data_IF_637309642306
#
_entry.id   IF_637309642306
#
_cell.length_a   1.000
_cell.length_b   1.000
_cell.length_c   1.000
_cell.angle_alpha   90.00
_cell.angle_beta   90.00
_cell.angle_gamma   90.00
#
_symmetry.space_group_name_H-M   'P 1'
#
loop_
_entity.id
_entity.type
_entity.pdbx_description
1 polymer ?
#
# COMPACT_ATOMS: atom_id res chain seq x y z
N UNK A 1 -43.15 40.22 -25.16
CA UNK A 1 -42.23 39.88 -24.50
C UNK A 1 -41.56 38.71 -25.04
N UNK A 2 -41.21 38.45 -26.66
CA UNK A 2 -41.60 37.48 -27.58
C UNK A 2 -39.91 36.77 -26.61
N UNK A 3 -40.68 35.29 -26.65
CA UNK A 3 -39.61 34.38 -26.30
C UNK A 3 -39.08 33.64 -27.03
N UNK A 4 -37.60 33.59 -27.69
CA UNK A 4 -37.29 33.15 -29.02
C UNK A 4 -36.82 31.19 -28.48
N UNK A 5 -37.79 30.57 -29.04
CA UNK A 5 -37.73 29.21 -28.33
C UNK A 5 -36.80 28.68 -29.48
N UNK A 6 -35.63 28.44 -28.80
CA UNK A 6 -34.20 27.79 -29.51
C UNK A 6 -34.96 26.24 -30.49
N UNK A 7 -34.94 26.15 -31.47
CA UNK A 7 -35.45 24.77 -31.81
C UNK A 7 -34.48 23.87 -31.85
N UNK A 8 -34.74 22.86 -30.45
CA UNK A 8 -33.66 21.90 -30.31
C UNK A 8 -34.14 20.98 -31.25
N UNK A 9 -32.72 20.42 -32.21
CA UNK A 9 -32.73 19.33 -32.70
C UNK A 9 -32.72 18.20 -32.59
N UNK A 10 -33.76 18.00 -31.89
CA UNK A 10 -34.39 16.10 -30.72
C UNK A 10 -33.64 15.08 -31.76
N UNK A 11 -33.62 15.21 -33.29
CA UNK A 11 -33.34 14.22 -34.30
C UNK A 11 -31.79 14.03 -34.96
N UNK A 12 -31.10 14.87 -34.11
CA UNK A 12 -29.54 14.84 -34.23
C UNK A 12 -29.09 13.28 -33.13
N UNK A 13 -29.19 12.45 -33.57
CA UNK A 13 -28.75 11.54 -32.99
C UNK A 13 -27.32 11.32 -33.69
N UNK A 14 -26.81 10.91 -32.83
CA UNK A 14 -24.67 10.52 -33.11
C UNK A 14 -24.62 9.34 -33.68
N UNK A 15 -23.62 9.58 -34.41
CA UNK A 15 -23.52 8.51 -35.85
C UNK A 15 -23.97 6.86 -34.60
N UNK A 16 -24.20 5.81 -35.25
CA UNK A 16 -23.59 4.34 -34.27
C UNK A 16 -22.79 4.38 -33.95
N UNK A 17 -21.28 4.54 -35.02
CA UNK A 17 -19.68 3.91 -34.75
C UNK A 17 -19.26 5.26 -33.75
N UNK A 18 -20.22 6.27 -33.83
CA UNK A 18 -19.28 7.30 -32.50
C UNK A 18 -19.68 6.91 -31.51
N UNK A 19 -21.07 6.63 -30.68
CA UNK A 19 -21.70 5.70 -29.98
C UNK A 19 -20.61 4.52 -29.73
N UNK A 20 -20.35 3.46 -30.53
CA UNK A 20 -19.50 2.29 -30.22
C UNK A 20 -18.23 2.79 -29.77
N UNK A 21 -17.63 3.55 -30.42
CA UNK A 21 -16.72 4.21 -29.94
C UNK A 21 -16.76 4.88 -28.81
N UNK A 22 -17.04 5.40 -28.27
CA UNK A 22 -17.49 6.23 -26.60
C UNK A 22 -17.63 5.08 -25.71
N UNK A 23 -18.54 4.16 -26.28
CA UNK A 23 -18.28 2.47 -25.60
C UNK A 23 -17.64 2.15 -24.76
N UNK A 24 -16.78 1.77 -26.24
CA UNK A 24 -15.70 0.65 -25.42
C UNK A 24 -14.80 1.56 -24.79
N UNK A 25 -14.30 3.15 -24.96
CA UNK A 25 -13.73 3.84 -24.62
C UNK A 25 -14.10 4.41 -22.74
N UNK A 26 -15.61 3.72 -22.52
CA UNK A 26 -16.05 4.10 -20.79
C UNK A 26 -15.10 2.45 -20.64
N UNK A 27 -15.78 1.24 -21.51
CA UNK A 27 -15.69 0.11 -20.94
C UNK A 27 -13.65 0.12 -20.06
N UNK A 28 -12.56 0.55 -21.32
CA UNK A 28 -11.36 0.51 -21.08
C UNK A 28 -11.01 1.71 -19.56
N UNK A 29 -11.90 2.29 -19.46
CA UNK A 29 -11.38 3.55 -18.27
C UNK A 29 -12.03 2.77 -17.14
N UNK A 30 -13.07 1.53 -17.35
CA UNK A 30 -14.00 1.37 -16.26
C UNK A 30 -12.90 -0.01 -15.80
N UNK A 31 -12.37 -0.71 -16.35
CA UNK A 31 -11.64 -1.87 -16.54
C UNK A 31 -10.00 -1.19 -15.71
N UNK A 32 -9.74 -0.19 -16.34
CA UNK A 32 -8.48 0.93 -15.72
C UNK A 32 -8.79 0.99 -14.31
N UNK A 33 -9.38 1.59 -13.76
CA UNK A 33 -10.33 2.30 -12.65
C UNK A 33 -10.63 0.64 -11.61
N UNK A 34 -10.95 0.00 -11.94
CA UNK A 34 -10.61 -1.44 -11.62
C UNK A 34 -9.21 -2.28 -10.88
N UNK A 35 -8.47 -2.01 -12.10
CA UNK A 35 -6.88 -2.59 -11.71
C UNK A 35 -6.52 -1.78 -11.18
N UNK A 36 -6.69 -0.39 -10.85
CA UNK A 36 -6.13 0.54 -9.87
C UNK A 36 -6.51 0.52 -8.68
N UNK A 37 -7.93 0.32 -8.38
CA UNK A 37 -8.48 0.61 -7.24
C UNK A 37 -8.06 -0.96 -6.63
N UNK A 38 -7.75 -2.64 -7.81
CA UNK A 38 -6.77 -3.45 -7.17
C UNK A 38 -5.66 -3.46 -6.34
N UNK A 39 -4.69 -2.68 -7.52
CA UNK A 39 -3.43 -1.83 -7.19
C UNK A 39 -3.55 -1.78 -5.90
N UNK A 40 -4.23 -0.80 -5.42
CA UNK A 40 -4.25 0.26 -3.94
C UNK A 40 -4.29 -0.66 -3.01
N UNK A 41 -5.85 -1.50 -3.54
CA UNK A 41 -5.84 -2.33 -2.08
C UNK A 41 -4.59 -3.41 -1.88
N UNK A 42 -4.27 -3.84 -2.99
CA UNK A 42 -2.98 -4.89 -2.80
C UNK A 42 -1.90 -4.20 -2.05
N UNK A 43 -1.29 -3.45 -2.46
CA UNK A 43 0.04 -1.72 -1.83
C UNK A 43 -1.08 -2.16 -0.53
N UNK A 44 -2.36 -1.17 -0.48
CA UNK A 44 -2.97 -1.33 1.17
C UNK A 44 -2.50 -2.75 1.91
N UNK A 45 -2.60 -3.45 1.57
CA UNK A 45 -3.25 -4.92 2.41
C UNK A 45 -1.59 -4.94 2.57
N UNK A 46 -0.46 -4.77 1.77
CA UNK A 46 1.12 -5.29 2.07
C UNK A 46 1.74 -3.92 2.93
N UNK A 47 0.75 -2.90 2.87
CA UNK A 47 1.63 -1.71 3.51
C UNK A 47 1.07 -1.96 4.98
N UNK A 48 0.06 -2.13 4.87
CA UNK A 48 -0.82 -2.68 6.41
C UNK A 48 -0.56 -3.32 7.69
N UNK A 49 0.97 -3.17 7.46
CA UNK A 49 2.41 -3.70 8.78
C UNK A 49 1.35 -3.28 10.14
N UNK A 50 1.64 -4.09 10.87
CA UNK A 50 1.35 -3.97 12.44
C UNK A 50 1.33 -2.61 12.33
N UNK A 51 2.01 -1.71 12.09
CA UNK A 51 1.92 -0.12 13.12
C UNK A 51 0.63 0.62 12.88
N UNK A 52 0.43 0.54 11.99
CA UNK A 52 -1.22 1.27 11.01
C UNK A 52 -1.98 0.72 13.17
N UNK A 53 -2.05 -0.55 13.67
CA UNK A 53 -3.00 -1.18 14.57
C UNK A 53 -2.94 0.12 15.55
N UNK A 54 -1.57 0.57 15.56
CA UNK A 54 -1.21 1.37 17.07
C UNK A 54 -1.86 2.43 16.77
N UNK A 55 -2.05 3.53 15.41
CA UNK A 55 -2.33 4.86 15.12
C UNK A 55 -3.42 5.23 15.89
N UNK A 56 -4.47 4.58 16.38
CA UNK A 56 -5.35 5.12 17.19
C UNK A 56 -5.38 5.54 18.67
N UNK A 57 -4.48 5.15 19.02
CA UNK A 57 -3.93 5.73 20.37
C UNK A 57 -1.82 5.98 20.65
N UNK A 58 -2.31 6.90 21.11
CA UNK A 58 -0.12 7.17 21.02
C UNK A 58 0.59 6.79 22.20
N UNK A 59 -0.79 6.55 23.00
CA UNK A 59 0.17 5.37 24.40
C UNK A 59 0.48 4.50 24.28
N UNK A 60 -0.59 3.39 23.46
CA UNK A 60 0.60 2.30 22.54
C UNK A 60 1.70 2.01 21.90
N UNK A 61 1.53 3.66 20.93
CA UNK A 61 2.83 3.73 20.28
C UNK A 61 4.22 4.38 21.17
N UNK A 62 4.14 4.96 22.47
CA UNK A 62 5.07 5.40 23.12
C UNK A 62 5.11 4.35 23.84
N UNK A 63 4.25 2.96 24.35
CA UNK A 63 4.45 1.69 24.91
C UNK A 63 5.51 1.28 24.09
N UNK A 64 5.35 0.63 23.26
CA UNK A 64 5.93 -0.63 22.42
C UNK A 64 7.27 0.05 21.41
N UNK A 65 7.37 1.81 21.35
CA UNK A 65 8.41 2.05 20.51
C UNK A 65 9.26 3.67 21.29
N UNK A 66 8.79 3.50 22.02
CA UNK A 66 9.29 4.73 22.56
C UNK A 66 8.91 6.02 21.73
N UNK A 67 8.55 6.22 20.70
CA UNK A 67 8.37 7.55 19.93
C UNK A 67 6.80 7.96 20.28
N UNK A 68 7.33 9.33 20.61
CA UNK A 68 5.63 10.33 21.74
C UNK A 68 4.63 10.19 21.19
N UNK A 69 4.33 10.15 19.97
CA UNK A 69 3.52 10.08 18.66
C UNK A 69 3.51 8.86 18.10
N UNK A 70 2.13 8.43 17.07
CA UNK A 70 2.25 7.71 16.16
C UNK A 70 2.98 9.02 14.69
N UNK A 71 2.48 9.91 14.54
CA UNK A 71 3.42 10.81 13.31
C UNK A 71 4.81 11.00 13.43
N UNK A 72 5.58 11.07 15.00
CA UNK A 72 6.90 10.77 14.76
C UNK A 72 7.03 9.81 14.66
N UNK A 73 6.99 8.15 14.93
CA UNK A 73 7.36 7.31 14.36
C UNK A 73 6.84 7.11 13.44
N UNK A 74 5.86 7.28 12.32
CA UNK A 74 6.13 7.08 10.86
C UNK A 74 6.73 8.25 10.48
N UNK A 75 7.15 9.24 10.58
CA UNK A 75 8.25 10.11 10.43
C UNK A 75 9.47 9.68 9.84
N UNK A 76 9.76 9.07 11.12
CA UNK A 76 11.08 8.04 10.82
C UNK A 76 11.03 7.10 10.36
N UNK A 77 10.01 6.15 10.60
CA UNK A 77 9.70 5.10 9.63
C UNK A 77 9.90 5.11 8.10
N UNK A 78 9.34 6.28 7.57
CA UNK A 78 9.39 6.98 5.94
C UNK A 78 11.19 6.47 5.61
N UNK A 79 12.02 7.23 6.73
CA UNK A 79 13.49 7.53 6.58
C UNK A 79 13.82 5.84 6.44
N UNK A 80 13.68 5.18 7.32
CA UNK A 80 14.67 3.68 7.13
C UNK A 80 14.23 2.83 6.32
N UNK A 81 12.69 2.94 5.91
CA UNK A 81 11.59 1.99 4.93
C UNK A 81 12.73 1.71 3.52
N UNK A 82 13.68 2.46 2.69
CA UNK A 82 14.01 2.07 1.94
C UNK A 82 15.27 1.16 2.01
N UNK A 83 15.39 1.81 3.58
CA UNK A 83 17.13 0.64 4.04
C UNK A 83 16.81 -0.72 4.42
N UNK A 84 15.18 -0.85 5.33
CA UNK A 84 14.83 -1.83 5.89
C UNK A 84 14.77 -3.66 5.37
N UNK A 85 14.93 -3.62 4.05
CA UNK A 85 15.59 -4.81 3.16
C UNK A 85 16.92 -5.11 3.03
N UNK A 86 17.93 -4.19 4.13
CA UNK A 86 19.57 -4.74 4.47
C UNK A 86 19.65 -4.61 6.08
N UNK A 87 18.37 -4.88 6.96
CA UNK A 87 18.80 -4.87 8.34
C UNK A 87 18.82 -6.41 8.86
N UNK A 88 20.07 -6.15 9.47
CA UNK A 88 20.27 -7.76 9.35
C UNK A 88 20.40 -7.60 11.38
N UNK A 89 19.75 -8.75 11.66
CA UNK A 89 19.57 -9.13 13.10
C UNK A 89 20.57 -9.20 13.75
N UNK A 90 21.56 -8.53 14.87
CA UNK A 90 22.98 -9.05 15.31
C UNK A 90 21.99 -9.65 16.81
N UNK A 91 22.75 -10.39 17.01
CA UNK A 91 22.44 -11.13 18.49
C UNK A 91 23.52 -11.58 19.32
N UNK A 92 24.18 -11.02 20.46
CA UNK A 92 25.06 -11.22 20.97
C UNK A 92 25.44 -13.34 21.22
N UNK A 93 24.43 -14.17 21.02
CA UNK A 93 25.35 -15.49 20.31
C UNK A 93 26.32 -15.26 18.98
N UNK A 94 26.18 -14.18 17.90
CA UNK A 94 26.58 -14.33 16.66
C UNK A 94 27.89 -13.54 16.99
N UNK A 95 28.20 -12.59 17.61
CA UNK A 95 29.14 -11.91 17.84
C UNK A 95 30.61 -12.45 18.49
N UNK A 96 30.09 -13.46 19.26
CA UNK A 96 30.87 -14.72 20.03
C UNK A 96 31.43 -16.11 18.58
N UNK A 97 30.69 -15.75 17.57
CA UNK A 97 31.37 -17.13 16.89
C UNK A 97 31.93 -16.50 15.09
N UNK A 98 31.78 -15.19 15.55
CA UNK A 98 33.10 -14.52 14.12
C UNK A 98 34.71 -14.24 15.00
N UNK A 99 34.62 -14.95 16.09
CA UNK A 99 36.15 -15.13 16.60
C UNK A 99 37.00 -16.71 16.25
N UNK A 100 35.92 -17.77 15.82
CA UNK A 100 36.52 -18.96 15.58
C UNK A 100 36.27 -19.17 14.10
N UNK A 101 37.06 -19.37 13.06
CA UNK A 101 36.79 -19.62 11.84
C UNK A 101 36.20 -21.70 11.69
N UNK A 102 35.20 -21.78 11.68
CA UNK A 102 34.69 -22.89 10.77
C UNK A 102 33.94 -22.69 10.31
N UNK A 103 33.42 -23.54 9.03
CA UNK A 103 32.31 -23.23 7.67
C UNK A 103 31.05 -24.00 8.47
N UNK A 104 30.31 -24.22 8.45
CA UNK A 104 29.18 -24.91 8.74
C UNK A 104 27.75 -24.71 7.98
N UNK A 105 27.28 -24.84 6.82
CA UNK A 105 26.16 -24.43 6.36
C UNK A 105 24.96 -25.34 7.31
N UNK A 106 24.12 -24.19 7.71
CA UNK A 106 23.09 -24.53 8.71
C UNK A 106 21.98 -23.47 9.06
N UNK A 107 20.68 -24.18 8.28
CA UNK A 107 19.54 -22.65 8.18
C UNK A 107 18.99 -21.97 9.52
N UNK A 108 18.53 -20.63 9.68
CA UNK A 108 17.29 -20.76 9.82
C UNK A 108 16.40 -19.59 8.94
N UNK A 109 16.25 -19.72 7.77
CA UNK A 109 14.92 -18.78 7.14
C UNK A 109 13.74 -19.03 8.01
N UNK A 110 13.86 -17.74 9.02
CA UNK A 110 12.16 -17.55 9.82
C UNK A 110 11.35 -17.04 8.45
N UNK A 111 10.17 -17.72 9.16
CA UNK A 111 9.01 -17.74 8.18
C UNK A 111 8.74 -16.65 9.14
N UNK A 112 7.67 -15.65 7.99
CA UNK A 112 6.76 -14.58 8.54
C UNK A 112 5.74 -15.00 9.84
N UNK A 113 5.71 -14.56 10.25
CA UNK A 113 4.73 -14.70 11.86
C UNK A 113 3.67 -14.30 11.19
N UNK A 114 2.88 -15.46 11.15
CA UNK A 114 1.60 -15.82 11.44
C UNK A 114 0.74 -15.67 12.16
N UNK A 115 0.60 -14.21 12.91
CA UNK A 115 -0.21 -14.49 13.81
C UNK A 115 -0.95 -13.10 13.91
N UNK A 116 -2.39 -13.72 12.76
CA UNK A 116 -3.64 -13.11 12.55
C UNK A 116 -4.70 -13.23 12.99
N UNK A 117 -4.57 -14.13 14.37
CA UNK A 117 -5.78 -14.90 14.97
C UNK A 117 -6.01 -14.15 16.21
N UNK A 118 -6.41 -13.53 16.87
CA UNK A 118 -7.09 -13.26 17.94
C UNK A 118 -7.88 -11.96 18.14
#
# INVERSE_FOLDING_TARGET
MDVEYSDHDYCSTAEPAALDLSLDHSKDLCAEIAMLRKQIEEITLSSKFCLERFAASDDDIRFYTRFATHAHFMAFWRQIEPATGKIVRVSRAQTKAKTDEVPHPGATSLQPIDECDQ
#
